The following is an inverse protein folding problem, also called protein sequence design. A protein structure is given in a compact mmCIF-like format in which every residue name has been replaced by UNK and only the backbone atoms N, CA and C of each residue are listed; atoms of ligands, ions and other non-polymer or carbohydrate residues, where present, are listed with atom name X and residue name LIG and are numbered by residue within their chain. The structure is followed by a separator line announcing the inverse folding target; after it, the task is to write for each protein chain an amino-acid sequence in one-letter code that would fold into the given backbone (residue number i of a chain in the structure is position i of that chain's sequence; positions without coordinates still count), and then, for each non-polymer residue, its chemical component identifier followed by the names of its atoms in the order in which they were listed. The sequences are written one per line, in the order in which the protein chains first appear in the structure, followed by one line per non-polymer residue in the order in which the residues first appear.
data_IF_165759761570
#
_entry.id   IF_165759761570
#
_cell.length_a   1.000
_cell.length_b   1.000
_cell.length_c   1.000
_cell.angle_alpha   90.00
_cell.angle_beta   90.00
_cell.angle_gamma   90.00
#
_symmetry.space_group_name_H-M   'P 1'
#
loop_
_entity.id
_entity.type
_entity.pdbx_description
1 polymer ?
#
# COMPACT_ATOMS: atom_id res chain seq x y z
N UNK A 1 38.85 -1.20 19.09
CA UNK A 1 37.69 -1.78 20.47
C UNK A 1 37.63 -2.49 20.33
N UNK A 2 37.15 -3.45 21.33
CA UNK A 2 36.46 -5.05 21.60
C UNK A 2 34.91 -5.10 22.15
N UNK A 3 35.02 -5.88 21.86
CA UNK A 3 32.96 -6.55 22.24
C UNK A 3 33.09 -6.72 24.06
N UNK A 4 32.14 -6.34 24.37
CA UNK A 4 31.70 -6.78 25.81
C UNK A 4 31.21 -8.00 25.91
N UNK A 5 31.40 -9.04 26.11
CA UNK A 5 30.98 -10.23 26.67
C UNK A 5 29.61 -10.15 27.46
N UNK A 6 29.84 -9.56 28.49
CA UNK A 6 28.78 -9.09 29.55
C UNK A 6 27.19 -8.41 28.90
N UNK A 7 27.54 -7.17 28.07
CA UNK A 7 26.67 -6.46 27.43
C UNK A 7 26.60 -6.20 26.07
N UNK A 8 26.03 -6.28 25.03
CA UNK A 8 26.10 -5.72 23.73
C UNK A 8 25.78 -4.50 23.06
N UNK A 9 25.09 -3.51 24.30
CA UNK A 9 25.01 -2.47 24.02
C UNK A 9 25.84 -1.53 24.44
N UNK A 10 27.39 -2.29 25.22
CA UNK A 10 28.54 -1.71 25.66
C UNK A 10 29.84 -2.37 24.70
N UNK A 11 31.34 -1.55 24.76
CA UNK A 11 32.45 -1.69 24.68
C UNK A 11 33.16 -1.22 24.85
N UNK A 12 34.62 -2.23 24.48
CA UNK A 12 36.08 -1.65 25.46
C UNK A 12 36.46 -0.77 24.33
N UNK A 13 37.02 0.27 24.42
CA UNK A 13 37.75 1.09 24.04
C UNK A 13 39.39 1.45 24.78
N UNK A 14 40.39 0.81 24.23
CA UNK A 14 41.66 1.07 25.01
C UNK A 14 42.42 2.27 24.77
N UNK A 15 43.02 3.01 25.42
CA UNK A 15 43.87 4.15 25.23
C UNK A 15 44.91 4.20 25.90
N UNK A 16 46.44 3.88 25.96
CA UNK A 16 47.23 3.87 26.33
C UNK A 16 47.65 2.50 27.29
N UNK A 17 47.01 1.74 27.16
CA UNK A 17 47.12 0.54 27.83
C UNK A 17 46.32 0.16 28.74
N UNK A 18 44.92 1.27 29.40
CA UNK A 18 43.76 1.35 29.68
C UNK A 18 43.02 1.26 29.06
N UNK A 19 41.49 0.05 29.55
CA UNK A 19 40.24 -0.28 29.35
C UNK A 19 39.64 0.88 29.57
N UNK A 20 38.36 0.99 28.64
CA UNK A 20 37.27 2.20 28.98
C UNK A 20 36.21 1.55 28.40
N UNK A 21 35.25 0.82 29.19
CA UNK A 21 34.08 0.81 28.80
C UNK A 21 33.12 2.33 28.14
N UNK A 22 32.55 1.74 27.24
CA UNK A 22 31.87 3.02 26.34
C UNK A 22 30.33 2.05 25.98
N UNK A 23 29.36 3.18 25.95
CA UNK A 23 27.97 2.54 25.83
C UNK A 23 27.46 3.49 24.65
N UNK A 24 26.97 1.99 23.60
CA UNK A 24 26.42 2.48 22.65
C UNK A 24 25.02 3.52 22.89
N UNK A 25 24.80 4.47 21.71
CA UNK A 25 23.27 4.87 22.08
C UNK A 25 22.33 3.88 22.05
N UNK A 26 20.87 3.79 22.66
CA UNK A 26 19.84 3.00 22.56
C UNK A 26 19.16 3.30 21.07
N UNK A 27 19.06 1.53 20.51
CA UNK A 27 19.05 0.25 20.95
C UNK A 27 20.10 0.18 20.17
N UNK A 28 21.25 0.75 19.41
CA UNK A 28 22.71 -0.06 19.10
C UNK A 28 22.85 -0.72 19.47
N UNK A 29 23.71 -2.15 18.66
CA UNK A 29 24.13 -2.81 19.60
C UNK A 29 26.21 -2.48 19.06
N UNK A 30 27.16 -2.75 19.94
CA UNK A 30 28.58 -3.08 19.48
C UNK A 30 28.83 -4.20 18.28
N UNK A 31 29.32 -3.61 17.16
CA UNK A 31 29.71 -4.65 16.24
C UNK A 31 31.11 -4.46 16.09
N UNK A 32 31.84 -5.94 16.56
CA UNK A 32 33.27 -5.75 16.12
C UNK A 32 33.85 -6.00 14.85
N UNK A 33 32.93 -6.57 13.86
CA UNK A 33 33.31 -6.35 12.65
C UNK A 33 33.68 -4.91 11.66
N UNK A 34 33.21 -3.97 12.47
CA UNK A 34 32.77 -2.65 11.60
C UNK A 34 33.47 -1.66 12.45
N UNK A 35 33.61 -2.17 13.51
CA UNK A 35 34.26 -1.41 14.77
C UNK A 35 33.35 -0.26 15.24
N UNK A 36 31.69 -0.28 15.27
CA UNK A 36 30.55 0.51 15.27
C UNK A 36 29.24 -0.01 16.19
N UNK A 37 28.69 0.87 16.77
CA UNK A 37 27.51 0.60 17.24
C UNK A 37 26.63 0.63 16.09
N UNK A 38 25.97 -0.83 15.52
CA UNK A 38 25.06 -0.50 14.55
C UNK A 38 23.76 -1.49 15.47
N UNK A 39 22.44 -1.65 14.39
CA UNK A 39 21.26 -2.54 14.43
C UNK A 39 22.24 -3.75 14.52
N UNK A 40 21.42 -4.23 14.92
CA UNK A 40 21.97 -6.24 15.14
C UNK A 40 20.79 -6.85 14.33
N UNK A 41 21.87 -6.48 13.05
CA UNK A 41 21.34 -7.29 12.05
C UNK A 41 21.83 -9.14 12.19
N UNK A 42 20.77 -9.58 11.84
CA UNK A 42 20.73 -11.08 12.12
C UNK A 42 21.16 -11.42 10.99
N UNK A 43 22.63 -12.27 11.01
CA UNK A 43 23.10 -12.83 10.01
C UNK A 43 22.57 -13.82 9.07
N UNK A 44 22.24 -13.52 7.91
CA UNK A 44 21.46 -15.09 6.88
C UNK A 44 22.68 -15.75 6.26
N UNK A 45 22.72 -16.35 7.03
CA UNK A 45 24.13 -17.63 6.43
C UNK A 45 22.84 -19.12 5.72
N UNK A 46 23.39 -19.11 4.98
CA UNK A 46 23.18 -20.12 4.20
C UNK A 46 23.16 -21.25 5.05
N UNK A 47 22.01 -22.26 4.96
CA UNK A 47 22.14 -23.54 5.59
C UNK A 47 21.79 -24.87 4.25
N UNK A 48 22.70 -25.61 4.02
CA UNK A 48 22.33 -26.65 3.28
C UNK A 48 21.62 -27.67 4.47
N UNK A 49 20.48 -28.69 4.11
CA UNK A 49 19.84 -29.33 4.57
C UNK A 49 20.50 -31.23 4.69
N UNK A 50 20.53 -31.20 6.28
CA UNK A 50 20.73 -32.59 6.65
C UNK A 50 19.36 -32.12 7.40
N UNK A 51 18.67 -34.04 7.09
CA UNK A 51 17.58 -34.20 7.44
C UNK A 51 17.38 -35.54 8.05
N UNK A 52 17.38 -34.69 9.37
CA UNK A 52 16.79 -35.92 10.80
C UNK A 52 15.67 -35.21 11.15
N UNK A 53 14.72 -36.29 10.81
CA UNK A 53 13.50 -36.00 11.71
C UNK A 53 13.07 -35.74 13.06
N UNK A 54 12.07 -34.80 13.62
CA UNK A 54 11.19 -34.85 14.22
C UNK A 54 10.81 -33.80 14.32
N UNK A 55 9.76 -33.31 13.88
CA UNK A 55 8.83 -31.68 14.30
C UNK A 55 8.34 -31.36 13.39
N UNK A 56 7.49 -31.45 12.70
CA UNK A 56 6.22 -30.86 11.63
C UNK A 56 5.44 -29.86 11.73
N UNK A 57 6.28 -28.87 12.42
CA UNK A 57 5.34 -27.67 12.79
C UNK A 57 5.15 -27.27 11.08
N UNK A 58 3.58 -27.30 10.56
CA UNK A 58 4.00 -26.71 9.12
C UNK A 58 3.51 -25.38 9.07
N UNK A 59 4.99 -24.85 8.97
CA UNK A 59 4.71 -23.51 8.76
C UNK A 59 4.81 -23.24 7.02
N UNK A 60 3.30 -23.20 6.48
CA UNK A 60 2.89 -22.71 5.10
C UNK A 60 4.02 -21.81 4.54
N UNK A 61 4.86 -22.60 3.81
CA UNK A 61 5.59 -22.31 2.94
C UNK A 61 4.59 -21.45 1.74
N UNK A 62 4.23 -20.29 1.98
CA UNK A 62 3.65 -19.19 1.12
C UNK A 62 4.60 -18.98 -0.28
N UNK A 63 4.36 -20.46 -0.99
CA UNK A 63 4.33 -20.16 -2.68
C UNK A 63 4.32 -18.77 -3.02
N UNK A 64 4.32 -18.11 -3.83
CA UNK A 64 4.43 -16.80 -4.08
C UNK A 64 3.00 -16.75 -4.63
N UNK A 65 2.34 -16.47 -3.95
CA UNK A 65 0.64 -16.22 -4.47
C UNK A 65 0.63 -15.82 -5.47
N UNK A 66 -0.18 -16.40 -6.75
CA UNK A 66 -0.41 -16.16 -7.87
C UNK A 66 -1.22 -15.61 -7.87
N UNK A 67 -1.10 -14.31 -8.21
CA UNK A 67 -1.67 -12.64 -7.99
C UNK A 67 -3.41 -12.99 -8.59
N UNK A 68 -4.49 -12.44 -8.00
CA UNK A 68 -5.96 -12.57 -8.08
C UNK A 68 -5.49 -12.25 -9.86
N UNK A 69 -7.12 -13.22 -10.46
CA UNK A 69 -6.88 -12.59 -11.84
C UNK A 69 -7.29 -11.02 -12.14
N UNK A 70 -8.10 -10.48 -11.52
CA UNK A 70 -8.13 -9.28 -11.57
C UNK A 70 -7.21 -8.17 -11.89
N UNK A 71 -5.62 -8.86 -10.86
CA UNK A 71 -4.50 -7.88 -11.43
C UNK A 71 -3.63 -8.65 -12.61
N UNK A 72 -3.89 -9.93 -13.55
CA UNK A 72 -3.82 -9.90 -14.59
C UNK A 72 -4.70 -9.35 -15.67
N UNK A 73 -6.20 -9.14 -15.59
CA UNK A 73 -7.16 -9.06 -16.88
C UNK A 73 -7.75 -7.84 -15.65
N UNK A 74 -7.44 -6.78 -16.33
CA UNK A 74 -8.34 -5.16 -16.05
C UNK A 74 -8.45 -4.27 -17.22
N UNK A 75 -8.98 -3.38 -17.17
CA UNK A 75 -9.09 -2.12 -18.31
C UNK A 75 -7.88 -0.74 -17.71
N UNK A 76 -7.40 -0.79 -18.53
CA UNK A 76 -6.34 0.47 -18.20
C UNK A 76 -7.67 2.00 -18.11
N UNK A 77 -7.19 2.55 -16.83
CA UNK A 77 -7.92 3.92 -17.03
C UNK A 77 -7.03 5.27 -17.22
N UNK A 78 -6.49 5.52 -18.36
CA UNK A 78 -5.45 6.95 -18.24
C UNK A 78 -5.92 8.48 -18.43
N UNK A 79 -7.54 8.73 -18.35
CA UNK A 79 -8.04 9.92 -18.62
C UNK A 79 -7.43 11.29 -17.45
N UNK A 80 -7.06 11.68 -17.59
CA UNK A 80 -6.22 13.07 -16.89
C UNK A 80 -7.35 13.73 -16.26
N UNK A 81 -8.89 13.85 -17.14
CA UNK A 81 -9.92 14.92 -16.40
C UNK A 81 -10.11 14.80 -14.99
N UNK A 82 -10.34 13.16 -14.56
CA UNK A 82 -10.77 12.50 -13.26
C UNK A 82 -9.31 12.68 -12.15
N UNK A 83 -8.72 13.57 -12.66
CA UNK A 83 -7.76 14.02 -11.01
C UNK A 83 -8.17 14.90 -10.24
N UNK A 84 -8.07 14.88 -8.91
CA UNK A 84 -9.24 15.58 -7.96
C UNK A 84 -8.46 16.84 -8.22
N UNK A 85 -7.08 17.46 -9.05
CA UNK A 85 -6.95 19.16 -9.40
C UNK A 85 -7.75 19.31 -10.49
N UNK A 86 -8.33 18.73 -11.37
CA UNK A 86 -9.16 19.18 -12.39
C UNK A 86 -10.55 19.92 -11.84
N UNK A 87 -10.80 21.24 -12.10
CA UNK A 87 -11.41 22.00 -11.71
C UNK A 87 -12.58 22.16 -12.37
N UNK A 88 -12.43 21.98 -13.94
CA UNK A 88 -13.31 21.39 -14.79
C UNK A 88 -14.60 20.85 -14.80
N UNK A 89 -16.06 21.16 -15.10
CA UNK A 89 -16.73 20.80 -15.44
C UNK A 89 -17.31 20.11 -16.50
N UNK A 90 -16.86 19.49 -17.48
CA UNK A 90 -16.81 18.37 -18.66
C UNK A 90 -18.33 18.00 -19.00
N UNK A 91 -18.60 18.07 -17.77
CA UNK A 91 -20.13 16.86 -18.06
C UNK A 91 -19.60 15.41 -18.32
N UNK A 92 -18.47 15.16 -17.46
CA UNK A 92 -17.97 13.90 -17.69
C UNK A 92 -19.29 12.80 -16.76
N UNK A 93 -19.11 11.24 -17.15
CA UNK A 93 -19.75 10.59 -15.99
C UNK A 93 -19.22 9.69 -16.43
N UNK A 94 -18.95 8.87 -15.14
CA UNK A 94 -18.68 7.08 -15.61
C UNK A 94 -19.63 5.71 -15.34
N UNK A 95 -21.09 6.57 -15.99
CA UNK A 95 -22.68 5.39 -16.47
C UNK A 95 -22.30 5.23 -17.59
N UNK A 96 -21.51 6.15 -18.77
CA UNK A 96 -20.90 5.29 -19.92
C UNK A 96 -19.74 4.58 -19.97
N UNK A 97 -18.76 4.27 -19.23
CA UNK A 97 -17.79 3.77 -18.85
C UNK A 97 -17.92 2.52 -18.08
N UNK A 98 -18.49 2.44 -17.04
CA UNK A 98 -19.05 1.29 -16.28
C UNK A 98 -20.45 1.02 -15.95
N UNK A 99 -20.76 -0.48 -16.30
CA UNK A 99 -22.31 -0.41 -16.14
C UNK A 99 -22.96 -1.01 -14.95
N UNK A 100 -23.57 -1.63 -14.72
CA UNK A 100 -24.52 -2.02 -13.02
C UNK A 100 -23.46 -3.35 -12.76
N UNK A 101 -22.58 -3.90 -13.47
CA UNK A 101 -21.53 -5.02 -13.20
C UNK A 101 -20.50 -4.53 -13.12
N UNK A 102 -19.69 -5.34 -11.90
CA UNK A 102 -18.42 -4.91 -12.07
C UNK A 102 -17.16 -4.60 -12.86
N UNK A 103 -16.44 -3.69 -13.45
CA UNK A 103 -15.67 -3.55 -13.83
C UNK A 103 -14.25 -3.69 -13.74
N UNK A 104 -13.17 -4.36 -13.64
CA UNK A 104 -12.01 -4.71 -12.75
C UNK A 104 -10.87 -3.24 -14.04
N UNK A 105 -10.77 -2.08 -12.89
CA UNK A 105 -10.02 -1.44 -13.43
C UNK A 105 -9.01 -1.05 -12.54
N UNK A 106 -7.65 -0.47 -13.92
CA UNK A 106 -6.18 0.35 -12.97
C UNK A 106 -6.46 1.60 -13.62
N UNK A 107 -5.94 2.79 -12.72
CA UNK A 107 -5.55 3.57 -12.73
C UNK A 107 -4.42 4.19 -13.45
N UNK A 108 -4.09 4.45 -14.34
CA UNK A 108 -2.14 4.90 -14.32
C UNK A 108 -1.90 6.15 -15.63
N UNK A 109 -0.80 6.84 -15.62
CA UNK A 109 -0.58 7.71 -16.60
C UNK A 109 -1.10 9.17 -16.28
N UNK A 110 -1.86 9.56 -16.60
CA UNK A 110 -2.55 11.17 -16.79
C UNK A 110 -3.25 10.88 -15.60
N UNK A 111 -4.42 9.58 -15.54
CA UNK A 111 -5.44 9.65 -14.53
C UNK A 111 -4.89 9.72 -13.22
N UNK A 112 -3.38 9.16 -13.17
CA UNK A 112 -2.98 9.26 -11.65
C UNK A 112 -3.06 7.80 -11.40
N UNK A 113 -2.86 7.49 -9.82
CA UNK A 113 -2.59 5.55 -9.82
C UNK A 113 -4.00 5.06 -8.96
N UNK A 114 -4.38 6.40 -8.08
CA UNK A 114 -5.39 5.47 -6.79
C UNK A 114 -6.64 6.47 -6.78
N UNK A 115 -7.61 6.01 -6.78
CA UNK A 115 -8.85 6.78 -6.16
C UNK A 115 -8.22 7.56 -5.37
N UNK A 116 -9.46 8.91 -5.17
CA UNK A 116 -9.09 9.78 -4.60
C UNK A 116 -9.35 9.59 -2.27
N UNK A 117 -8.81 9.13 -1.63
CA UNK A 117 -9.18 8.69 -0.21
C UNK A 117 -9.48 9.79 1.05
N UNK A 118 -9.87 11.10 0.28
CA UNK A 118 -10.48 11.39 1.32
C UNK A 118 -11.61 12.56 0.30
N UNK A 119 -12.78 13.41 0.62
CA UNK A 119 -13.29 14.15 0.59
C UNK A 119 -12.94 15.05 -1.10
N UNK A 120 -13.43 14.72 -1.96
CA UNK A 120 -13.52 15.81 -2.54
C UNK A 120 -14.44 17.01 -3.02
N UNK A 121 -14.84 18.20 -3.08
CA UNK A 121 -15.80 19.08 -3.39
C UNK A 121 -16.57 18.67 -4.59
N UNK A 122 -17.58 19.04 -4.69
CA UNK A 122 -18.12 19.36 -5.11
C UNK A 122 -17.33 19.49 -7.11
N UNK A 123 -18.29 19.47 -8.19
CA UNK A 123 -17.64 19.90 -9.43
C UNK A 123 -16.33 19.65 -9.74
N UNK A 124 -15.43 18.42 -9.30
CA UNK A 124 -14.27 18.25 -9.85
C UNK A 124 -14.12 16.59 -10.30
N UNK A 125 -12.87 16.84 -10.84
CA UNK A 125 -12.72 15.43 -11.64
C UNK A 125 -13.54 15.43 -13.34
N UNK A 126 -13.88 16.26 -13.96
CA UNK A 126 -14.50 16.35 -14.79
C UNK A 126 -16.06 16.26 -14.53
N UNK A 127 -16.56 15.92 -13.32
CA UNK A 127 -18.17 15.96 -13.30
C UNK A 127 -18.83 16.23 -12.31
N UNK A 128 -20.14 16.69 -12.11
CA UNK A 128 -20.73 17.65 -10.91
C UNK A 128 -20.68 16.72 -9.49
N UNK A 129 -20.57 15.42 -9.44
CA UNK A 129 -20.37 14.22 -8.54
C UNK A 129 -19.00 13.83 -8.46
N UNK A 130 -18.62 13.89 -7.29
CA UNK A 130 -16.75 13.55 -7.42
C UNK A 130 -16.95 12.56 -6.02
N UNK A 131 -16.42 11.24 -6.96
CA UNK A 131 -16.31 10.31 -6.04
C UNK A 131 -15.12 10.01 -5.02
N UNK A 132 -15.04 9.44 -3.84
CA UNK A 132 -13.52 9.50 -2.85
C UNK A 132 -13.85 7.95 -2.72
N UNK A 133 -12.63 7.35 -1.75
CA UNK A 133 -13.22 5.95 -0.83
C UNK A 133 -12.96 6.47 0.28
N UNK A 134 -14.32 6.46 1.14
CA UNK A 134 -14.34 6.98 2.64
C UNK A 134 -13.83 5.88 3.70
N UNK A 135 -12.49 6.56 4.32
CA UNK A 135 -11.94 5.58 5.40
C UNK A 135 -11.09 4.04 4.48
N UNK A 136 -10.72 4.22 3.45
CA UNK A 136 -9.96 3.30 3.03
C UNK A 136 -9.07 1.97 3.27
N UNK A 137 -9.02 0.66 3.49
CA UNK A 137 -8.03 0.03 4.33
C UNK A 137 -7.26 -0.42 3.36
N UNK A 138 -6.04 -0.73 3.69
CA UNK A 138 -5.01 -0.91 2.74
C UNK A 138 -5.04 -2.26 2.42
N UNK A 139 -4.90 -2.86 1.34
CA UNK A 139 -4.60 -4.85 1.44
C UNK A 139 -3.59 -4.82 1.47
N UNK A 140 -3.20 -6.16 1.69
CA UNK A 140 -2.01 -6.62 1.56
C UNK A 140 -1.75 -7.25 0.38
N UNK A 141 -0.40 -7.56 -0.20
CA UNK A 141 -0.36 -8.17 -2.01
C UNK A 141 -1.24 -9.43 -1.84
N UNK A 142 -1.91 -9.11 -3.40
CA UNK A 142 -2.91 -10.27 -3.60
C UNK A 142 -4.16 -10.21 -2.56
N UNK A 143 -4.40 -9.66 -1.42
CA UNK A 143 -5.37 -9.81 -1.31
C UNK A 143 -6.85 -8.70 -1.58
N UNK A 144 -7.96 -9.22 -2.06
CA UNK A 144 -9.11 -7.61 -2.06
C UNK A 144 -9.85 -7.50 -0.81
N UNK A 145 -9.96 -6.25 -0.56
CA UNK A 145 -10.26 -5.58 0.63
C UNK A 145 -11.42 -4.80 -0.31
N UNK A 146 -12.85 -4.71 0.64
CA UNK A 146 -13.95 -4.45 -0.16
C UNK A 146 -13.86 -2.64 0.35
N UNK A 147 -13.76 -1.91 -0.17
CA UNK A 147 -13.99 -0.36 0.16
C UNK A 147 -15.57 0.46 -0.01
N UNK A 148 -15.47 1.66 0.52
CA UNK A 148 -16.71 2.24 0.53
C UNK A 148 -16.55 3.50 -0.20
N UNK A 149 -17.00 3.74 -1.65
CA UNK A 149 -17.04 4.99 -2.00
C UNK A 149 -18.27 5.86 -1.60
N UNK A 150 -17.77 7.22 -1.86
CA UNK A 150 -18.50 7.88 -1.27
C UNK A 150 -18.85 9.01 -2.75
N UNK A 151 -19.90 10.02 -2.69
CA UNK A 151 -19.87 11.43 -3.76
C UNK A 151 -20.07 12.24 -3.14
N UNK A 152 -19.64 13.22 -3.73
CA UNK A 152 -20.14 14.88 -2.98
C UNK A 152 -20.64 15.29 -4.33
N UNK A 153 -22.03 15.53 -3.61
CA UNK A 153 -22.90 16.12 -5.17
C UNK A 153 -24.44 16.92 -3.91
N UNK A 154 -23.95 17.82 -4.74
CA UNK A 154 -25.49 18.58 -4.33
C UNK A 154 -25.87 19.25 -2.73
N UNK A 155 -24.12 19.88 -2.51
CA UNK A 155 -23.50 19.79 -1.52
C UNK A 155 -23.59 18.71 0.13
N UNK A 156 -23.88 17.73 -0.45
CA UNK A 156 -23.48 16.13 0.10
C UNK A 156 -22.77 15.67 0.26
N UNK A 157 -21.72 15.67 1.45
CA UNK A 157 -20.85 14.81 1.30
C UNK A 157 -20.23 13.51 1.13
N UNK A 158 -21.29 12.24 1.15
CA UNK A 158 -21.36 11.09 0.93
C UNK A 158 -23.02 10.80 0.44
N UNK A 159 -23.73 11.04 -0.46
CA UNK A 159 -24.75 10.55 -1.28
C UNK A 159 -24.27 8.93 -2.05
N UNK A 160 -25.47 8.38 -1.28
CA UNK A 160 -25.34 6.66 -1.99
C UNK A 160 -23.85 6.29 -1.77
N UNK A 161 -23.67 5.64 -1.06
CA UNK A 161 -22.47 5.09 -0.81
C UNK A 161 -22.28 3.69 -1.49
N UNK A 162 -21.19 3.37 -2.49
CA UNK A 162 -20.95 1.82 -2.81
C UNK A 162 -20.20 1.25 -2.56
N UNK A 163 -20.35 -0.30 -2.48
CA UNK A 163 -19.57 -1.34 -1.88
C UNK A 163 -18.44 -1.69 -2.84
N UNK A 164 -17.22 -1.30 -3.13
CA UNK A 164 -16.39 -1.61 -4.14
C UNK A 164 -14.87 -2.46 -3.86
N UNK A 165 -14.46 -3.50 -4.69
CA UNK A 165 -13.35 -4.45 -4.02
C UNK A 165 -12.39 -3.85 -4.58
N UNK A 166 -11.50 -3.49 -3.95
CA UNK A 166 -9.93 -3.00 -4.08
C UNK A 166 -8.92 -4.09 -3.78
N UNK A 167 -8.50 -4.57 -4.89
CA UNK A 167 -6.99 -5.42 -4.80
C UNK A 167 -5.78 -4.57 -4.62
N UNK A 168 -4.87 -5.21 -3.94
CA UNK A 168 -3.39 -5.07 -3.99
C UNK A 168 -2.50 -5.77 -4.77
N UNK A 169 -2.11 -5.56 -5.68
CA UNK A 169 -1.41 -6.48 -6.99
C UNK A 169 -0.22 -6.19 -7.23
N UNK A 170 0.34 -6.07 -6.10
CA UNK A 170 2.19 -5.42 -6.41
C UNK A 170 2.53 -5.03 -7.10
N UNK A 171 2.47 -3.25 -6.09
CA UNK A 171 2.93 -2.37 -7.15
C UNK A 171 1.95 -1.32 -7.95
N UNK A 172 0.78 -2.03 -7.39
CA UNK A 172 -0.61 -1.63 -8.57
C UNK A 172 -1.69 -1.54 -7.54
N UNK A 173 -3.19 -0.84 -7.73
CA UNK A 173 -4.27 -0.74 -7.43
C UNK A 173 -5.14 -1.70 -8.43
N UNK A 174 -5.91 -2.01 -8.71
CA UNK A 174 -6.68 -2.61 -9.44
C UNK A 174 -8.55 -2.59 -8.10
N UNK A 175 -9.38 -1.68 -9.17
CA UNK A 175 -10.70 -1.62 -8.03
C UNK A 175 -11.83 -2.02 -9.45
N UNK A 176 -12.69 -3.12 -8.50
CA UNK A 176 -14.11 -3.82 -8.88
C UNK A 176 -15.41 -2.70 -9.27
N UNK A 177 -14.90 -1.50 -10.30
CA UNK A 177 -15.94 -0.68 -10.24
C UNK A 177 -17.45 -1.09 -11.01
N UNK A 178 -18.64 -0.15 -10.51
CA UNK A 178 -19.66 -0.22 -10.40
C UNK A 178 -20.23 1.11 -11.20
N UNK A 179 -21.18 1.53 -12.18
CA UNK A 179 -21.95 2.94 -12.33
C UNK A 179 -22.03 3.58 -11.10
N UNK A 180 -21.82 4.63 -10.85
CA UNK A 180 -22.34 5.48 -9.68
C UNK A 180 -24.16 5.86 -10.24
N UNK A 181 -25.09 5.69 -8.98
CA UNK A 181 -26.22 6.06 -8.76
C UNK A 181 -26.40 7.16 -9.44
N UNK A 182 -25.90 7.97 -9.09
CA UNK A 182 -26.12 9.72 -9.90
C UNK A 182 -25.33 9.88 -11.31
N UNK A 183 -25.93 10.15 -12.25
CA UNK A 183 -25.53 9.84 -13.80
C UNK A 183 -24.48 10.73 -13.69
N UNK A 184 -24.24 11.68 -13.05
CA UNK A 184 -23.61 12.62 -13.37
C UNK A 184 -22.01 12.76 -12.31
N UNK A 185 -21.80 11.36 -12.30
CA UNK A 185 -20.72 11.96 -11.01
C UNK A 185 -19.60 10.60 -11.95
N UNK A 186 -18.26 10.68 -11.39
CA UNK A 186 -16.89 9.79 -11.24
C UNK A 186 -16.28 9.99 -10.59
N UNK A 187 -15.38 8.21 -9.96
CA UNK A 187 -14.57 8.15 -9.31
C UNK A 187 -13.35 9.05 -9.72
N UNK A 188 -12.98 9.86 -8.66
CA UNK A 188 -11.90 10.67 -8.50
C UNK A 188 -10.23 10.07 -8.24
N UNK A 189 -10.02 10.73 -9.02
CA UNK A 189 -8.08 10.02 -8.90
C UNK A 189 -7.05 11.24 -8.41
N UNK A 190 -6.29 10.04 -7.79
CA UNK A 190 -4.76 11.09 -7.43
C UNK A 190 -3.37 10.72 -8.00
#
# INVERSE_FOLDING_TARGET
MFENPADRSTFWHCANGINYLKNCPSPLVWSQAIQTCTWNEEPSTTITPTITSTDIVLTTITTPSSLPSQCLNYTSITDGTRRTTNTHILAETDNTYFSKTRTWVRFEGDAGTRIAESTVPSNRCGSEGAGWLKHPQEPEIGETVTQTACFNMLGMSCIWPVKIPMTNCDGFFVYGLVAPAPSNARYCTI
#
